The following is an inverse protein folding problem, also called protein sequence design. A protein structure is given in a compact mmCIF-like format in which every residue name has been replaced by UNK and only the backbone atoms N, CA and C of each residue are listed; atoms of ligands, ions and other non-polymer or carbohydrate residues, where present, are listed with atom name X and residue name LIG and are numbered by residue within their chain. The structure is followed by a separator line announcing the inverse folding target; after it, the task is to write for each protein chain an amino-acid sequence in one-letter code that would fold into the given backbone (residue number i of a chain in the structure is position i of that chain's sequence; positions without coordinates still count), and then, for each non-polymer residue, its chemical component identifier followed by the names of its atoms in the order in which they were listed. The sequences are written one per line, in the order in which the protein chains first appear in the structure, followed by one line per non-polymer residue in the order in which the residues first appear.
data_IF_353582851766
#
_entry.id   IF_353582851766
#
_cell.length_a   1.000
_cell.length_b   1.000
_cell.length_c   1.000
_cell.angle_alpha   90.00
_cell.angle_beta   90.00
_cell.angle_gamma   90.00
#
_symmetry.space_group_name_H-M   'P 1'
#
loop_
_entity.id
_entity.type
_entity.pdbx_description
1 polymer ?
#
# COMPACT_ATOMS: atom_id res chain seq x y z
N UNK A 1 14.28 -2.87 3.33
CA UNK A 1 12.97 -3.66 3.52
C UNK A 1 11.84 -2.92 2.66
N UNK A 2 10.74 -3.35 1.96
CA UNK A 2 9.35 -2.92 1.96
C UNK A 2 8.73 -2.90 2.49
N UNK A 3 7.79 -2.08 2.80
CA UNK A 3 6.51 -2.06 3.22
C UNK A 3 4.96 -1.58 2.54
N UNK A 4 4.25 -2.13 2.98
CA UNK A 4 3.09 -1.76 2.17
C UNK A 4 1.84 -1.43 2.93
N UNK A 5 1.21 -0.30 2.78
CA UNK A 5 0.24 0.25 3.85
C UNK A 5 -0.84 0.38 2.85
N UNK A 6 -2.27 -0.56 2.99
CA UNK A 6 -3.23 -0.24 2.52
C UNK A 6 -4.31 0.59 2.93
N UNK A 7 -4.63 1.92 2.72
CA UNK A 7 -5.35 2.88 3.57
C UNK A 7 -6.79 3.00 2.64
N UNK A 8 -7.25 2.11 3.70
CA UNK A 8 -8.84 1.75 3.47
C UNK A 8 -9.16 1.27 2.07
N UNK A 9 -8.82 0.10 1.26
CA UNK A 9 -9.52 0.15 0.53
C UNK A 9 -10.49 -1.04 0.59
N UNK A 10 -11.21 -0.84 -0.21
CA UNK A 10 -12.51 -1.53 0.03
C UNK A 10 -12.58 -2.87 -0.72
N UNK A 11 -11.72 -3.16 -1.90
CA UNK A 11 -11.98 -4.30 -2.61
C UNK A 11 -11.37 -5.20 -1.82
N UNK A 12 -11.61 -6.78 -1.37
CA UNK A 12 -11.00 -7.90 -1.45
C UNK A 12 -10.62 -7.99 -2.23
N UNK A 13 -10.67 -8.39 -3.90
CA UNK A 13 -9.75 -8.80 -4.75
C UNK A 13 -8.62 -8.34 -5.09
N UNK A 14 -8.81 -6.69 -4.60
CA UNK A 14 -7.71 -6.13 -5.30
C UNK A 14 -6.23 -6.02 -3.94
N UNK A 15 -6.89 -6.35 -2.44
CA UNK A 15 -6.22 -6.38 -1.85
C UNK A 15 -5.33 -7.76 -1.50
N UNK A 16 -5.96 -9.24 -2.74
CA UNK A 16 -5.88 -10.43 -2.46
C UNK A 16 -4.45 -10.14 -3.68
N UNK A 17 -4.48 -9.36 -4.78
CA UNK A 17 -3.98 -9.01 -5.75
C UNK A 17 -2.54 -8.56 -5.28
N UNK A 18 -2.68 -8.04 -4.19
CA UNK A 18 -1.52 -6.64 -4.10
C UNK A 18 -0.64 -7.88 -2.68
N UNK A 19 -1.23 -8.19 -2.26
CA UNK A 19 -0.61 -9.38 -1.44
C UNK A 19 0.46 -10.56 -2.39
N UNK A 20 -0.23 -10.65 -3.62
CA UNK A 20 0.62 -11.72 -4.29
C UNK A 20 1.61 -10.70 -5.39
N UNK A 21 1.19 -9.58 -4.99
CA UNK A 21 2.39 -8.92 -6.10
C UNK A 21 3.33 -8.43 -4.88
N UNK A 22 3.26 -8.27 -3.93
CA UNK A 22 4.02 -7.92 -2.51
C UNK A 22 4.69 -9.14 -2.11
N UNK A 23 4.33 -10.60 -2.41
CA UNK A 23 5.13 -11.85 -2.41
C UNK A 23 6.56 -11.85 -3.23
N UNK A 24 5.93 -11.57 -4.44
CA UNK A 24 6.97 -11.36 -5.58
C UNK A 24 8.27 -10.15 -5.02
N UNK A 25 7.56 -9.44 -4.50
CA UNK A 25 8.17 -7.87 -5.25
C UNK A 25 9.27 -7.97 -3.93
N UNK A 26 8.66 -9.02 -2.74
CA UNK A 26 10.16 -9.43 -1.62
C UNK A 26 9.51 -8.23 -0.30
N UNK A 27 7.86 -7.91 0.03
CA UNK A 27 7.11 -6.90 0.98
C UNK A 27 7.67 -7.67 2.31
N UNK A 28 8.35 -6.79 3.25
CA UNK A 28 8.47 -7.54 4.59
C UNK A 28 7.59 -7.31 5.10
N UNK A 29 6.02 -6.88 5.12
CA UNK A 29 4.64 -6.47 5.66
C UNK A 29 4.06 -5.57 4.85
N UNK A 30 2.54 -6.13 5.83
CA UNK A 30 1.27 -5.39 4.68
C UNK A 30 0.64 -5.12 6.03
N UNK A 31 0.16 -3.51 6.10
CA UNK A 31 -0.46 -2.85 6.96
C UNK A 31 -2.12 -2.58 6.38
N UNK A 32 -2.76 -3.18 7.13
CA UNK A 32 -4.23 -3.35 6.43
C UNK A 32 -5.31 -2.07 7.11
N UNK A 33 -5.17 -0.93 7.27
CA UNK A 33 -6.17 0.07 7.89
C UNK A 33 -7.06 0.38 7.49
N UNK A 34 -7.73 0.35 8.84
CA UNK A 34 -9.60 1.00 8.68
C UNK A 34 -10.35 -0.20 7.99
N UNK A 35 -10.97 -0.03 6.84
CA UNK A 35 -11.90 -1.02 6.47
C UNK A 35 -11.45 -1.80 5.36
N UNK A 36 -10.27 -2.20 5.34
CA UNK A 36 -9.48 -2.55 4.77
C UNK A 36 -9.99 -4.39 5.10
N UNK A 37 -9.81 -5.14 4.16
CA UNK A 37 -10.47 -6.31 4.32
C UNK A 37 -8.87 -7.27 4.57
N UNK A 38 -9.22 -8.14 5.81
CA UNK A 38 -7.79 -9.13 6.00
C UNK A 38 -8.28 -10.34 5.75
N UNK A 39 -7.05 -11.11 5.36
CA UNK A 39 -7.22 -12.50 4.56
C UNK A 39 -7.84 -13.25 5.81
N UNK A 40 -7.90 -13.07 7.35
CA UNK A 40 -8.89 -14.13 8.21
C UNK A 40 -9.70 -13.13 8.75
N UNK A 41 -10.99 -13.11 8.85
CA UNK A 41 -12.08 -11.96 10.33
C UNK A 41 -11.46 -12.37 11.48
N UNK A 42 -12.15 -11.77 12.35
CA UNK A 42 -11.90 -11.72 13.37
C UNK A 42 -12.25 -13.21 14.43
N UNK A 43 -12.96 -13.93 14.02
CA UNK A 43 -13.48 -15.01 13.76
C UNK A 43 -12.11 -16.36 13.26
N UNK A 44 -11.32 -16.02 12.77
CA UNK A 44 -10.24 -16.92 12.04
C UNK A 44 -10.54 -17.45 10.91
N UNK A 45 -11.91 -16.73 10.16
CA UNK A 45 -12.41 -17.60 9.03
C UNK A 45 -12.11 -16.91 7.57
N UNK A 46 -11.43 -17.29 6.63
CA UNK A 46 -10.43 -16.86 5.54
C UNK A 46 -11.58 -16.15 4.40
N UNK A 47 -10.99 -15.06 4.44
CA UNK A 47 -11.94 -13.96 3.30
C UNK A 47 -11.84 -14.84 1.79
N UNK A 48 -12.91 -15.45 1.19
CA UNK A 48 -12.60 -15.87 0.30
C UNK A 48 -12.17 -15.47 -0.98
N UNK A 49 -12.37 -14.18 -1.43
CA UNK A 49 -11.52 -13.22 -2.09
C UNK A 49 -10.56 -12.82 -1.97
N UNK A 50 -9.36 -12.91 -1.06
CA UNK A 50 -8.20 -12.81 -0.99
C UNK A 50 -7.54 -13.97 -0.96
N UNK A 51 -8.15 -15.43 -0.73
CA UNK A 51 -7.73 -16.35 -0.69
C UNK A 51 -7.47 -16.63 -2.36
N UNK A 52 -8.76 -16.30 -3.06
CA UNK A 52 -8.19 -16.72 -4.32
C UNK A 52 -7.70 -16.15 -5.15
N UNK A 53 -7.44 -14.43 -4.72
CA UNK A 53 -6.74 -13.80 -5.73
C UNK A 53 -5.33 -13.78 -5.24
N UNK A 54 -4.86 -14.04 -3.85
CA UNK A 54 -3.73 -14.17 -3.40
C UNK A 54 -3.08 -15.11 -3.90
N UNK A 55 -3.30 -16.45 -4.24
CA UNK A 55 -2.82 -17.92 -4.71
C UNK A 55 -1.93 -18.10 -3.76
N UNK A 56 -2.29 -18.40 -2.41
CA UNK A 56 -1.70 -18.49 -0.94
C UNK A 56 -0.21 -17.50 -0.51
N UNK A 57 -0.24 -16.83 -1.33
CA UNK A 57 0.79 -15.23 -0.97
C UNK A 57 -0.05 -14.29 0.67
N UNK A 58 -1.56 -14.64 0.72
CA UNK A 58 -2.08 -14.29 1.90
C UNK A 58 -1.96 -14.97 3.41
N UNK A 59 -0.82 -16.62 3.22
CA UNK A 59 -0.64 -17.00 4.08
C UNK A 59 1.15 -16.80 4.38
N UNK A 60 1.88 -16.47 3.14
CA UNK A 60 2.91 -16.01 3.45
C UNK A 60 3.67 -14.80 4.12
N UNK A 61 2.98 -13.42 3.29
CA UNK A 61 3.39 -12.06 3.72
C UNK A 61 2.58 -11.92 4.99
N UNK A 62 3.33 -11.47 5.90
CA UNK A 62 3.34 -10.89 7.46
C UNK A 62 1.64 -9.65 6.64
N UNK A 63 0.72 -9.43 7.78
CA UNK A 63 0.63 -8.39 8.04
C UNK A 63 -0.22 -8.30 9.21
N UNK A 64 -0.75 -6.82 9.44
CA UNK A 64 -1.25 -6.67 10.37
C UNK A 64 -1.89 -5.55 10.25
N UNK A 65 -3.20 -5.62 10.98
CA UNK A 65 -4.86 -4.88 10.85
C UNK A 65 -4.44 -3.99 11.79
N UNK A 66 -4.33 -2.56 11.41
CA UNK A 66 -4.38 -1.62 12.24
C UNK A 66 -5.73 -0.24 12.21
N UNK A 67 -6.13 0.19 13.28
CA UNK A 67 -7.33 1.20 13.26
C UNK A 67 -7.38 1.86 12.61
N UNK A 68 -8.41 2.79 11.65
CA UNK A 68 -7.94 4.01 10.76
C UNK A 68 -7.34 5.35 12.10
N UNK A 69 -7.89 5.09 13.27
CA UNK A 69 -7.38 6.06 14.18
C UNK A 69 -5.88 5.86 14.40
N UNK A 70 -5.41 4.64 14.51
CA UNK A 70 -3.78 4.54 15.18
C UNK A 70 -2.81 4.77 13.85
N UNK A 71 -3.75 4.79 12.33
CA UNK A 71 -2.99 4.81 11.00
C UNK A 71 -1.75 6.25 11.41
N UNK A 72 -2.15 7.33 11.74
CA UNK A 72 -0.95 8.15 11.74
C UNK A 72 -0.13 8.10 12.27
N UNK A 73 -0.42 7.12 13.20
CA UNK A 73 0.77 6.71 14.84
C UNK A 73 1.64 5.95 14.08
N UNK A 74 0.94 4.72 12.89
CA UNK A 74 1.79 3.75 12.45
C UNK A 74 2.81 4.67 11.54
N UNK A 75 2.75 5.49 10.74
CA UNK A 75 3.88 6.24 9.65
C UNK A 75 3.96 6.81 10.65
N UNK A 76 4.13 7.29 11.92
CA UNK A 76 5.00 8.06 13.00
C UNK A 76 5.86 7.18 13.06
N UNK A 77 5.78 6.08 13.85
CA UNK A 77 6.61 4.63 13.74
C UNK A 77 7.68 4.37 12.99
N UNK A 78 7.16 4.37 11.60
CA UNK A 78 7.57 3.82 10.60
C UNK A 78 8.94 4.86 10.19
N UNK A 79 8.78 5.96 10.31
CA UNK A 79 9.37 6.82 9.78
C UNK A 79 10.69 7.38 11.45
N UNK A 80 10.38 6.57 12.73
CA UNK A 80 11.18 7.45 13.87
C UNK A 80 11.61 5.91 13.50
N UNK A 81 11.73 4.88 13.01
CA UNK A 81 12.90 3.71 12.54
C UNK A 81 13.82 3.72 11.22
N UNK A 82 13.27 4.95 11.06
CA UNK A 82 14.15 4.86 9.54
C UNK A 82 13.37 4.66 8.44
N UNK A 83 12.17 4.34 8.19
CA UNK A 83 11.51 4.08 7.46
C UNK A 83 11.22 5.00 6.45
N UNK A 84 11.70 5.48 5.21
CA UNK A 84 10.85 6.57 4.32
C UNK A 84 9.62 6.25 4.16
N UNK A 85 8.64 6.63 4.23
CA UNK A 85 7.22 6.73 4.05
C UNK A 85 7.01 7.54 2.77
N UNK A 86 6.11 6.93 1.71
CA UNK A 86 5.52 7.49 0.37
C UNK A 86 4.00 7.04 0.17
N UNK A 87 3.31 8.05 0.06
CA UNK A 87 2.10 8.14 -0.46
C UNK A 87 2.08 8.21 -2.16
N UNK A 88 1.41 7.21 -2.40
CA UNK A 88 1.25 7.00 -3.97
C UNK A 88 -0.52 7.50 -3.97
N UNK A 89 -0.25 9.06 -4.21
CA UNK A 89 -0.65 10.00 -4.76
C UNK A 89 -0.61 10.73 -5.80
N UNK A 90 -0.92 11.82 -6.49
CA UNK A 90 -0.91 12.68 -7.58
C UNK A 90 -1.52 13.71 -6.26
N UNK A 91 -0.17 14.58 -6.22
CA UNK A 91 -0.50 16.02 -5.30
C UNK A 91 0.02 17.23 -6.25
N UNK A 92 -0.03 18.26 -5.77
CA UNK A 92 1.16 19.47 -6.57
C UNK A 92 2.73 18.96 -5.96
N UNK A 93 2.88 18.68 -5.30
CA UNK A 93 3.91 18.54 -4.95
C UNK A 93 4.68 17.17 -5.10
N UNK A 94 4.33 15.92 -5.61
CA UNK A 94 4.17 14.73 -5.29
C UNK A 94 5.71 14.87 -6.54
N UNK A 95 6.57 13.51 -6.07
CA UNK A 95 7.65 13.39 -7.03
C UNK A 95 7.44 12.46 -7.98
N UNK A 96 7.82 12.36 -9.22
CA UNK A 96 7.39 11.81 -10.37
C UNK A 96 8.16 9.65 -10.07
N UNK A 97 7.41 9.32 -10.27
CA UNK A 97 7.97 8.04 -10.02
C UNK A 97 9.15 7.26 -10.95
N UNK A 98 9.40 8.23 -12.12
CA UNK A 98 10.86 8.69 -13.09
C UNK A 98 12.13 8.78 -12.51
N UNK A 99 11.93 9.72 -11.20
CA UNK A 99 12.82 10.61 -10.19
C UNK A 99 12.99 9.92 -9.05
N UNK A 100 12.00 8.98 -8.79
CA UNK A 100 12.30 8.40 -7.28
C UNK A 100 13.03 7.73 -7.16
N UNK A 101 14.48 7.68 -6.32
CA UNK A 101 15.14 6.85 -5.54
C UNK A 101 14.85 6.10 -4.75
N UNK A 102 14.72 5.26 -4.85
CA UNK A 102 14.18 3.99 -3.96
C UNK A 102 14.99 3.51 -2.51
N UNK A 103 14.69 4.46 -1.25
CA UNK A 103 15.47 4.27 0.15
C UNK A 103 15.48 2.73 0.46
N UNK A 104 16.36 2.25 1.05
CA UNK A 104 17.00 0.93 1.37
C UNK A 104 15.73 0.73 2.18
N UNK A 105 14.90 1.13 3.34
CA UNK A 105 14.14 0.99 3.84
C UNK A 105 12.71 1.73 3.66
N UNK A 106 11.36 1.05 2.63
CA UNK A 106 10.24 2.52 2.42
C UNK A 106 9.39 1.72 2.76
N UNK A 107 8.21 2.89 2.59
CA UNK A 107 6.63 2.10 2.85
C UNK A 107 5.56 2.88 1.73
N UNK A 108 5.40 2.04 1.06
CA UNK A 108 4.24 2.73 0.27
C UNK A 108 2.86 2.89 0.52
N UNK A 109 1.81 3.85 0.80
CA UNK A 109 0.57 3.93 0.78
C UNK A 109 0.04 4.22 -0.33
N UNK A 110 -0.97 3.33 -0.15
CA UNK A 110 -2.20 2.95 -1.16
C UNK A 110 -3.31 3.27 -0.49
N UNK A 111 -3.93 4.23 -1.82
CA UNK A 111 -5.42 4.34 -1.02
C UNK A 111 -6.70 4.13 -1.58
N UNK A 112 -7.53 4.44 -1.17
CA UNK A 112 -8.89 4.03 -1.62
C UNK A 112 -9.46 4.20 -3.34
N UNK A 113 -9.50 3.12 -3.35
CA UNK A 113 -9.96 3.58 -5.01
C UNK A 113 -10.55 4.50 -5.56
N UNK A 114 -11.72 5.38 -4.83
CA UNK A 114 -12.78 5.88 -4.72
C UNK A 114 -11.62 7.52 -4.28
N UNK A 115 -11.84 7.72 -2.98
CA UNK A 115 -11.20 8.55 -2.58
C UNK A 115 -9.60 9.50 -2.47
N UNK A 116 -8.64 7.86 -2.84
CA UNK A 116 -7.31 8.23 -3.07
C UNK A 116 -6.67 7.69 -1.34
N UNK A 117 -5.45 8.01 -1.01
CA UNK A 117 -4.76 8.00 -0.17
C UNK A 117 -5.31 9.26 0.69
N UNK A 118 -5.44 8.91 1.76
CA UNK A 118 -6.23 10.25 2.97
C UNK A 118 -5.43 11.46 3.29
N UNK A 119 -5.67 12.47 3.77
CA UNK A 119 -5.22 13.55 4.21
C UNK A 119 -4.02 13.68 4.95
N UNK A 120 -4.85 13.04 6.14
CA UNK A 120 -3.50 12.79 7.20
C UNK A 120 -2.83 11.87 6.75
N UNK A 121 -2.46 10.88 5.99
CA UNK A 121 -1.81 10.24 5.76
C UNK A 121 -0.87 10.87 4.81
N UNK A 122 -0.91 11.64 4.14
CA UNK A 122 -0.16 12.51 2.73
C UNK A 122 0.58 13.54 3.59
N UNK A 123 0.08 14.03 4.68
CA UNK A 123 0.82 15.01 5.49
C UNK A 123 1.70 14.60 6.29
N UNK A 124 1.35 13.02 7.08
CA UNK A 124 2.43 12.27 7.83
C UNK A 124 3.34 11.59 6.72
N UNK A 125 3.69 11.56 5.25
CA UNK A 125 4.47 10.60 4.56
C UNK A 125 5.46 11.94 5.12
N UNK A 126 6.61 11.48 4.16
CA UNK A 126 7.84 12.01 3.87
C UNK A 126 7.39 12.56 2.29
N UNK A 127 7.03 12.00 1.29
CA UNK A 127 6.48 12.79 0.00
C UNK A 127 5.23 11.63 -0.12
N UNK A 128 4.89 12.70 -0.93
CA UNK A 128 3.83 12.14 -2.68
C UNK A 128 4.75 11.35 -3.50
N UNK A 129 3.85 10.41 -4.44
CA UNK A 129 4.73 9.50 -5.15
C UNK A 129 3.45 9.52 -6.31
N UNK A 130 3.84 10.10 -7.97
CA UNK A 130 3.03 9.96 -8.72
C UNK A 130 3.56 8.75 -9.56
N UNK A 131 2.64 7.94 -10.03
CA UNK A 131 3.31 7.33 -11.42
C UNK A 131 2.95 8.10 -12.44
N UNK A 132 3.59 8.44 -13.64
CA UNK A 132 3.27 9.57 -14.71
C UNK A 132 1.99 8.48 -15.82
N UNK A 133 1.34 8.88 -16.02
CA UNK A 133 0.08 9.20 -17.09
C UNK A 133 0.33 9.87 -18.39
N UNK A 134 0.27 9.17 -19.53
CA UNK A 134 0.95 9.41 -20.49
C UNK A 134 -0.35 9.25 -21.38
N UNK A 135 -1.32 8.64 -21.30
CA UNK A 135 -2.61 8.70 -22.04
C UNK A 135 -3.79 9.70 -21.05
N UNK A 136 -5.41 9.86 -21.38
CA UNK A 136 -6.30 10.33 -20.66
C UNK A 136 -6.32 9.79 -19.21
N UNK A 137 -6.46 8.81 -19.10
CA UNK A 137 -6.71 8.51 -17.86
C UNK A 137 -5.66 8.83 -16.65
N UNK A 138 -6.27 8.88 -15.61
CA UNK A 138 -5.85 9.98 -14.09
C UNK A 138 -5.07 9.05 -13.48
N UNK A 139 -6.02 7.74 -13.53
CA UNK A 139 -5.15 6.94 -12.38
C UNK A 139 -5.57 5.45 -12.52
N UNK A 140 -5.06 4.58 -12.10
CA UNK A 140 -4.67 3.34 -12.28
C UNK A 140 -5.60 2.17 -11.12
N UNK A 141 -6.28 1.05 -11.83
CA UNK A 141 -6.61 0.31 -10.82
C UNK A 141 -5.30 0.46 -9.37
N UNK A 142 -5.40 -0.10 -8.43
CA UNK A 142 -4.96 0.17 -7.29
C UNK A 142 -3.89 -0.83 -7.08
N UNK A 143 -4.01 -1.79 -7.58
CA UNK A 143 -3.23 -3.18 -7.23
C UNK A 143 -2.50 -3.11 -8.94
N UNK A 144 -2.58 -2.90 -9.93
CA UNK A 144 -1.45 -2.24 -10.64
C UNK A 144 -0.59 -1.14 -10.34
N UNK A 145 -1.06 -0.01 -9.83
CA UNK A 145 -0.22 1.16 -9.09
C UNK A 145 0.75 0.32 -8.20
N UNK A 146 0.19 -1.02 -7.48
CA UNK A 146 1.08 -1.32 -6.16
C UNK A 146 2.03 -1.99 -7.13
N UNK A 147 1.58 -2.88 -8.21
CA UNK A 147 2.63 -3.76 -8.58
C UNK A 147 4.15 -2.68 -9.18
N UNK A 148 3.91 -1.72 -9.88
CA UNK A 148 4.71 -0.41 -10.58
C UNK A 148 5.52 0.13 -9.44
N UNK A 149 5.27 0.60 -8.38
CA UNK A 149 5.59 1.11 -7.10
C UNK A 149 6.34 0.22 -6.73
N UNK A 150 6.28 -0.83 -6.64
CA UNK A 150 7.04 -2.36 -5.32
C UNK A 150 8.29 -2.75 -6.75
N UNK A 151 7.98 -2.71 -7.57
CA UNK A 151 9.06 -3.05 -8.62
C UNK A 151 10.08 -2.59 -8.98
N UNK A 152 10.04 -0.87 -8.40
CA UNK A 152 10.56 0.23 -8.88
C UNK A 152 11.82 -0.22 -8.40
N UNK A 153 13.09 -0.03 -8.80
CA UNK A 153 14.61 -0.17 -8.54
C UNK A 153 15.72 0.90 -8.75
N UNK A 154 16.26 1.33 -8.27
CA UNK A 154 16.88 2.14 -7.91
C UNK A 154 18.33 2.26 -8.65
#
# INVERSE_FOLDING_TARGET
MKFVILDNIRSAHNVGSIFRTSDGAGVAKIFLVGVTPCPVDRFGRPQPEIVKTSLGAAGIVPWEQVGDADAVLLVRRLRSEGVTVAAVEQTANAVSLDDFQVPENVAYILGNEVDGVSDALIKESDQALEIPMAGEKESLNVSVAAGIVLFKKS
#
